data_IF_769599298476
#
_entry.id   IF_769599298476
#
_cell.length_a   1.000
_cell.length_b   1.000
_cell.length_c   1.000
_cell.angle_alpha   90.00
_cell.angle_beta   90.00
_cell.angle_gamma   90.00
#
_symmetry.space_group_name_H-M   'P 1'
#
loop_
_entity.id
_entity.type
_entity.pdbx_description
1 polymer ?
#
# COMPACT_ATOMS: atom_id res chain seq x y z
N UNK A 1 -11.06 21.85 28.71
CA UNK A 1 -10.43 22.20 27.95
C UNK A 1 -9.17 21.03 28.09
N UNK A 2 -9.22 20.08 28.95
CA UNK A 2 -8.43 18.89 29.15
C UNK A 2 -8.97 17.39 28.41
N UNK A 3 -10.20 17.83 27.91
CA UNK A 3 -11.07 16.25 27.35
C UNK A 3 -9.98 16.11 26.02
N UNK A 4 -9.29 16.43 25.45
CA UNK A 4 -8.90 16.86 23.92
C UNK A 4 -7.88 16.17 23.68
N UNK A 5 -6.68 17.01 24.41
CA UNK A 5 -5.47 16.37 24.78
C UNK A 5 -5.43 14.92 25.17
N UNK A 6 -6.14 14.87 26.04
CA UNK A 6 -5.79 12.92 26.28
C UNK A 6 -6.45 12.14 25.53
N UNK A 7 -7.06 12.49 24.54
CA UNK A 7 -7.89 11.86 23.20
C UNK A 7 -6.67 11.75 21.67
N UNK A 8 -6.14 12.71 21.80
CA UNK A 8 -5.13 13.12 20.99
C UNK A 8 -3.59 12.29 21.16
N UNK A 9 -3.45 11.98 22.58
CA UNK A 9 -2.56 10.85 23.24
C UNK A 9 -2.81 9.43 23.42
N UNK A 10 -3.47 9.35 23.47
CA UNK A 10 -4.22 7.81 23.05
C UNK A 10 -4.35 7.57 21.54
N UNK A 11 -4.98 8.20 21.26
CA UNK A 11 -4.00 7.60 19.25
C UNK A 11 -3.03 7.31 19.04
N UNK A 12 -2.33 8.53 19.41
CA UNK A 12 -0.67 8.35 19.37
C UNK A 12 -0.24 6.98 19.91
N UNK A 13 -0.28 6.86 20.87
CA UNK A 13 0.11 5.53 21.66
C UNK A 13 -0.55 4.22 20.89
N UNK A 14 -1.55 4.17 20.46
CA UNK A 14 -2.24 2.91 19.71
C UNK A 14 -1.37 2.48 18.80
N UNK A 15 -1.09 3.53 17.84
CA UNK A 15 0.17 3.40 16.63
C UNK A 15 1.28 2.76 16.67
N UNK A 16 2.06 2.75 17.69
CA UNK A 16 3.09 2.19 18.27
C UNK A 16 3.68 1.01 18.40
N UNK A 17 2.26 0.16 19.02
CA UNK A 17 2.16 -1.13 19.47
C UNK A 17 2.09 -2.24 18.53
N UNK A 18 2.02 -1.98 17.14
CA UNK A 18 0.96 -2.61 16.06
C UNK A 18 2.06 -3.34 14.89
N UNK A 19 3.53 -2.41 15.27
CA UNK A 19 4.81 -2.80 13.96
C UNK A 19 5.18 -4.17 14.95
N UNK A 20 4.81 -4.87 15.52
CA UNK A 20 5.33 -6.14 15.40
C UNK A 20 4.84 -7.25 14.42
N UNK A 21 5.81 -7.40 13.33
CA UNK A 21 5.74 -8.36 12.41
C UNK A 21 5.07 -9.94 12.32
N UNK A 22 3.42 -10.04 11.97
CA UNK A 22 3.49 -11.60 11.73
C UNK A 22 4.20 -11.62 10.26
N UNK A 23 5.25 -12.82 10.27
CA UNK A 23 5.32 -13.66 8.44
C UNK A 23 3.90 -14.10 8.21
N UNK A 24 3.47 -13.73 6.59
CA UNK A 24 3.11 -14.93 6.05
C UNK A 24 3.00 -16.09 5.69
N UNK A 25 3.43 -16.93 6.19
CA UNK A 25 3.89 -18.26 5.31
C UNK A 25 2.23 -19.18 5.47
N UNK A 26 1.65 -19.68 4.29
CA UNK A 26 0.40 -21.03 4.31
C UNK A 26 -0.65 -20.68 4.12
N UNK A 27 -1.34 -20.35 2.89
CA UNK A 27 -2.24 -21.20 2.44
C UNK A 27 -3.64 -21.41 3.04
N UNK A 28 -4.31 -21.67 2.42
CA UNK A 28 -5.65 -22.26 2.40
C UNK A 28 -6.48 -23.42 3.05
N UNK A 29 -7.50 -23.65 3.07
CA UNK A 29 -8.38 -24.58 2.93
C UNK A 29 -9.72 -24.02 2.98
N UNK A 30 -10.51 -24.90 2.43
CA UNK A 30 -12.13 -24.69 2.02
C UNK A 30 -12.71 -25.60 2.72
N UNK A 31 -13.72 -25.64 4.12
CA UNK A 31 -14.61 -26.46 4.41
C UNK A 31 -16.42 -25.61 4.62
N UNK A 32 -16.87 -26.68 3.40
CA UNK A 32 -18.47 -26.35 3.76
C UNK A 32 -18.87 -26.93 5.06
N UNK A 33 -19.23 -27.37 6.10
CA UNK A 33 -20.60 -28.19 6.63
C UNK A 33 -22.12 -27.97 7.21
N UNK A 34 -22.97 -28.00 6.57
CA UNK A 34 -23.96 -27.68 7.42
C UNK A 34 -24.39 -28.14 8.58
N UNK A 35 -25.33 -27.61 9.05
CA UNK A 35 -25.49 -27.56 10.15
C UNK A 35 -27.18 -27.81 10.37
N UNK A 36 -27.78 -28.54 11.31
CA UNK A 36 -29.49 -28.66 10.83
C UNK A 36 -29.96 -27.49 12.24
N UNK A 37 -30.78 -27.02 11.35
CA UNK A 37 -32.42 -26.11 12.41
C UNK A 37 -32.97 -27.49 13.82
N UNK A 38 -32.50 -26.77 14.87
CA UNK A 38 -33.63 -27.04 16.25
C UNK A 38 -34.38 -26.14 16.45
N UNK A 39 -35.34 -25.57 16.43
CA UNK A 39 -35.95 -24.76 17.01
C UNK A 39 -36.27 -25.10 18.07
N UNK A 40 -35.51 -23.73 19.49
CA UNK A 40 -35.86 -24.27 20.79
C UNK A 40 -36.34 -22.62 20.87
N UNK A 41 -37.80 -23.02 21.42
CA UNK A 41 -38.51 -21.82 21.69
C UNK A 41 -38.05 -21.17 23.45
N UNK A 42 -37.96 -20.18 22.89
CA UNK A 42 -37.57 -19.29 24.46
C UNK A 42 -38.64 -18.37 24.61
N UNK A 43 -39.07 -18.34 26.17
CA UNK A 43 -40.26 -17.44 26.69
C UNK A 43 -39.86 -15.89 26.64
N UNK A 44 -41.03 -15.53 25.85
CA UNK A 44 -41.25 -13.67 25.78
C UNK A 44 -41.35 -13.12 27.03
N UNK A 45 -39.82 -13.02 28.28
CA UNK A 45 -40.16 -12.60 29.08
C UNK A 45 -39.68 -11.48 29.48
N UNK A 46 -38.93 -10.07 29.10
CA UNK A 46 -39.41 -8.96 30.10
C UNK A 46 -37.69 -8.99 30.53
N UNK A 47 -36.55 -9.69 29.95
CA UNK A 47 -35.34 -9.61 30.19
C UNK A 47 -34.35 -8.11 28.67
N UNK A 48 -34.85 -6.83 29.81
CA UNK A 48 -34.40 -6.23 29.72
C UNK A 48 -33.73 -5.27 27.95
N UNK A 49 -34.87 -4.01 27.65
CA UNK A 49 -34.57 -2.81 26.82
C UNK A 49 -33.47 -2.34 27.09
N UNK A 50 -33.19 -1.80 28.42
CA UNK A 50 -31.86 -1.75 28.90
C UNK A 50 -30.35 -1.85 28.21
N UNK A 51 -30.41 -3.39 28.41
CA UNK A 51 -29.57 -4.26 27.86
C UNK A 51 -29.20 -4.06 26.66
N UNK A 52 -30.25 -4.74 26.33
CA UNK A 52 -30.23 -4.53 24.38
C UNK A 52 -30.26 -3.56 23.72
N UNK A 53 -30.61 -1.85 24.39
CA UNK A 53 -29.36 -0.83 23.86
C UNK A 53 -28.06 -1.00 24.56
N UNK A 54 -27.58 -1.60 25.88
CA UNK A 54 -26.15 -1.53 25.63
C UNK A 54 -25.51 -2.15 25.57
N UNK A 55 -26.06 -3.48 24.43
CA UNK A 55 -25.61 -4.25 23.53
C UNK A 55 -25.02 -3.62 22.35
N UNK A 56 -26.23 -3.24 22.10
CA UNK A 56 -26.43 -2.98 20.56
C UNK A 56 -25.33 -1.45 20.35
N UNK A 57 -25.32 -0.43 21.66
CA UNK A 57 -24.54 0.70 21.66
C UNK A 57 -23.00 0.40 21.61
N UNK A 58 -22.96 -1.20 22.11
CA UNK A 58 -20.97 -1.55 22.55
C UNK A 58 -20.92 -1.91 21.27
N UNK A 59 -21.66 -2.97 20.97
CA UNK A 59 -21.41 -3.68 19.42
C UNK A 59 -21.29 -2.93 18.14
N UNK A 60 -22.10 -2.28 17.73
CA UNK A 60 -22.27 -1.12 16.77
C UNK A 60 -20.76 -0.68 16.53
N UNK A 61 -20.35 0.38 17.70
CA UNK A 61 -18.87 0.94 17.29
C UNK A 61 -17.77 -0.09 17.30
N UNK A 62 -17.67 -1.19 18.04
CA UNK A 62 -16.67 -2.48 17.48
C UNK A 62 -16.97 -2.91 16.44
N UNK A 63 -18.15 -3.33 15.67
CA UNK A 63 -18.39 -3.52 14.27
C UNK A 63 -17.87 -2.68 12.96
N UNK A 64 -18.05 -1.36 13.79
CA UNK A 64 -17.53 -0.18 12.88
C UNK A 64 -15.72 -0.19 12.78
N UNK A 65 -15.37 -0.58 14.07
CA UNK A 65 -13.65 -0.34 13.90
C UNK A 65 -13.30 -1.44 13.30
N UNK A 66 -14.12 -2.46 12.86
CA UNK A 66 -14.02 -4.22 12.32
C UNK A 66 -13.52 -3.54 10.27
N UNK A 67 -13.80 -2.53 9.77
CA UNK A 67 -13.48 -1.76 8.96
C UNK A 67 -12.13 -1.65 8.58
N UNK A 68 -11.61 -2.62 8.50
CA UNK A 68 -10.13 -2.52 7.37
C UNK A 68 -10.28 -2.43 5.97
N UNK A 69 -9.69 -1.01 5.99
CA UNK A 69 -9.20 -0.85 4.39
C UNK A 69 -8.35 -1.79 4.03
N UNK A 70 -8.31 -2.77 3.41
CA UNK A 70 -7.93 -3.50 2.93
C UNK A 70 -7.36 -2.98 1.67
N UNK A 71 -5.57 -2.52 1.64
CA UNK A 71 -4.63 -2.06 0.43
C UNK A 71 -4.60 -3.08 -0.48
N UNK A 72 -5.39 -2.67 -1.63
CA UNK A 72 -5.76 -3.32 -2.77
C UNK A 72 -4.11 -3.36 -3.58
N UNK A 73 -3.55 -3.37 -2.83
CA UNK A 73 -1.62 -4.05 -3.75
C UNK A 73 -1.37 -5.37 -4.02
N UNK A 74 -1.53 -5.77 -4.99
CA UNK A 74 -0.44 -7.24 -5.13
C UNK A 74 0.57 -7.54 -6.42
N UNK A 75 1.47 -8.46 -5.60
CA UNK A 75 2.80 -8.31 -6.49
C UNK A 75 2.30 -8.92 -7.98
N UNK A 76 1.56 -9.70 -8.22
CA UNK A 76 0.88 -10.42 -9.58
C UNK A 76 -0.17 -9.23 -10.01
N UNK A 77 -0.47 -7.79 -9.76
CA UNK A 77 -1.44 -6.92 -10.84
C UNK A 77 -0.65 -6.86 -12.05
N UNK A 78 0.02 -7.02 -12.43
CA UNK A 78 0.49 -7.03 -13.83
C UNK A 78 0.74 -8.27 -14.88
N UNK A 79 0.21 -9.29 -13.67
CA UNK A 79 0.64 -10.70 -14.43
C UNK A 79 -0.06 -11.18 -15.51
N UNK A 80 -1.59 -10.56 -15.51
CA UNK A 80 -2.15 -10.92 -17.25
C UNK A 80 -2.07 -9.44 -17.96
N UNK A 81 -1.89 -8.07 -17.29
CA UNK A 81 -2.47 -6.88 -18.24
C UNK A 81 -0.86 -6.70 -19.16
N UNK A 82 0.24 -7.09 -18.22
CA UNK A 82 1.52 -6.96 -19.07
C UNK A 82 2.61 -7.77 -18.22
N UNK A 83 2.60 -8.93 -18.72
CA UNK A 83 3.74 -10.14 -17.96
C UNK A 83 4.92 -9.75 -17.95
N UNK A 84 5.28 -9.16 -18.63
CA UNK A 84 6.90 -8.75 -18.96
C UNK A 84 7.08 -7.75 -18.35
N UNK A 85 6.79 -6.92 -17.66
CA UNK A 85 6.66 -6.07 -16.82
C UNK A 85 7.98 -5.97 -16.00
N UNK A 86 8.05 -6.76 -14.81
CA UNK A 86 9.39 -7.43 -14.49
C UNK A 86 10.79 -7.14 -15.48
N UNK A 87 10.55 -8.06 -16.50
CA UNK A 87 11.53 -8.65 -17.12
C UNK A 87 12.55 -6.87 -17.97
N UNK A 88 11.74 -6.32 -18.02
CA UNK A 88 11.46 -5.24 -18.98
C UNK A 88 12.50 -4.01 -17.77
N UNK A 89 11.92 -3.95 -16.82
CA UNK A 89 12.36 -2.89 -15.62
C UNK A 89 13.56 -3.42 -15.62
N UNK A 90 13.33 -4.51 -14.57
CA UNK A 90 14.98 -5.39 -14.88
C UNK A 90 16.17 -5.52 -15.39
N UNK A 91 15.83 -5.67 -16.77
CA UNK A 91 16.40 -5.58 -17.71
C UNK A 91 17.42 -3.69 -18.11
N UNK A 92 16.19 -3.23 -17.80
CA UNK A 92 16.80 -2.04 -18.16
C UNK A 92 17.43 -0.92 -16.64
N UNK A 93 17.51 -1.79 -15.65
CA UNK A 93 18.18 -1.05 -14.14
C UNK A 93 19.48 -1.46 -14.33
N UNK A 94 19.33 -3.10 -14.55
CA UNK A 94 20.51 -3.74 -14.85
C UNK A 94 21.50 -3.15 -16.11
N UNK A 95 21.25 -3.21 -16.76
CA UNK A 95 22.13 -2.10 -18.04
C UNK A 95 22.15 -0.70 -17.69
N UNK A 96 21.67 -0.37 -17.30
CA UNK A 96 21.67 1.11 -16.26
C UNK A 96 22.90 1.58 -15.36
N UNK A 97 22.73 0.25 -14.34
CA UNK A 97 23.48 -0.24 -13.16
C UNK A 97 24.55 -0.94 -13.80
N UNK A 98 25.54 -1.15 -14.84
CA UNK A 98 26.29 -1.72 -15.21
C UNK A 98 27.61 -0.52 -15.80
N UNK A 99 26.33 0.86 -16.39
CA UNK A 99 27.34 1.82 -16.61
C UNK A 99 27.63 2.62 -15.61
N UNK A 100 26.34 2.31 -14.55
CA UNK A 100 26.63 3.68 -13.53
C UNK A 100 26.46 3.48 -12.18
N UNK A 101 27.68 2.73 -11.28
CA UNK A 101 27.45 1.91 -9.93
C UNK A 101 26.74 2.61 -9.21
N UNK A 102 26.16 4.37 -9.32
CA UNK A 102 25.77 5.14 -8.07
C UNK A 102 24.29 4.88 -8.59
N UNK A 103 23.65 4.31 -9.92
CA UNK A 103 21.96 4.36 -9.92
C UNK A 103 21.44 3.69 -9.15
N UNK A 104 21.97 2.39 -8.44
CA UNK A 104 20.79 1.76 -7.70
C UNK A 104 20.45 2.95 -6.50
N UNK A 105 21.69 3.31 -5.83
CA UNK A 105 21.64 4.32 -4.39
C UNK A 105 20.55 5.61 -4.89
N UNK A 106 20.68 6.01 -6.24
CA UNK A 106 20.18 7.32 -7.43
C UNK A 106 18.43 6.63 -6.81
N UNK A 107 17.89 5.21 -7.82
CA UNK A 107 16.81 4.82 -7.38
C UNK A 107 16.32 4.53 -6.45
N UNK A 108 16.84 4.12 -5.52
CA UNK A 108 16.30 3.97 -3.82
C UNK A 108 16.01 5.20 -3.06
N UNK A 109 17.13 6.10 -3.56
CA UNK A 109 16.51 7.58 -3.00
C UNK A 109 15.42 8.24 -3.81
N UNK A 110 15.13 7.97 -4.91
CA UNK A 110 13.99 8.33 -6.08
C UNK A 110 13.07 8.06 -4.62
N UNK A 111 12.50 6.83 -5.06
CA UNK A 111 11.59 6.23 -4.53
C UNK A 111 11.50 6.40 -2.96
N UNK A 112 12.22 6.66 -2.12
CA UNK A 112 12.18 7.44 -0.88
C UNK A 112 11.62 8.94 -0.98
N UNK A 113 12.07 10.00 -1.90
CA UNK A 113 11.72 10.75 -2.30
C UNK A 113 10.00 10.89 -2.54
N UNK A 114 9.91 10.07 -3.27
CA UNK A 114 8.34 9.97 -3.43
C UNK A 114 7.73 9.13 -2.96
N UNK A 115 7.82 8.34 -2.32
CA UNK A 115 6.84 7.38 -1.04
C UNK A 115 6.48 9.22 0.07
N UNK A 116 7.57 9.66 0.49
CA UNK A 116 7.64 10.71 1.81
C UNK A 116 6.42 11.83 1.24
N UNK A 117 6.26 11.92 0.36
CA UNK A 117 5.62 13.38 -0.13
C UNK A 117 4.38 12.90 -0.28
N UNK A 118 3.13 13.17 0.21
CA UNK A 118 1.77 12.72 -0.42
C UNK A 118 1.41 11.31 -0.73
N UNK A 119 3.10 10.42 -1.00
CA UNK A 119 2.54 9.00 -1.22
C UNK A 119 3.20 8.20 -2.44
N UNK A 120 3.54 6.65 -2.26
CA UNK A 120 4.14 6.32 -4.19
C UNK A 120 3.30 7.03 -5.29
N UNK A 121 2.92 8.11 -5.41
CA UNK A 121 2.34 8.42 -6.63
C UNK A 121 2.85 8.31 -8.03
N UNK A 122 4.51 8.91 -7.98
CA UNK A 122 5.25 9.24 -9.07
C UNK A 122 5.33 10.72 -9.42
N UNK A 123 4.62 11.73 -8.40
CA UNK A 123 4.96 13.41 -8.61
C UNK A 123 5.63 13.34 -8.55
N UNK A 124 7.02 13.57 -7.86
CA UNK A 124 8.25 13.41 -8.21
C UNK A 124 8.95 13.24 -9.74
N UNK A 125 8.82 12.24 -10.16
CA UNK A 125 8.88 12.04 -11.83
C UNK A 125 8.41 13.32 -12.42
N UNK A 126 7.05 14.42 -12.27
CA UNK A 126 6.56 15.64 -13.08
C UNK A 126 7.31 16.35 -13.16
N UNK A 127 7.94 16.96 -14.62
CA UNK A 127 8.43 17.63 -14.82
C UNK A 127 7.71 19.12 -15.20
N UNK A 128 8.68 20.56 -14.50
CA UNK A 128 7.20 21.47 -14.85
C UNK A 128 8.07 22.30 -13.62
N UNK A 129 7.59 24.08 -13.71
CA UNK A 129 7.77 24.84 -12.28
C UNK A 129 6.79 24.69 -11.53
N UNK A 130 7.28 24.25 -10.21
CA UNK A 130 6.85 24.46 -8.87
C UNK A 130 6.03 23.07 -8.63
N UNK A 131 7.10 22.12 -9.87
CA UNK A 131 6.70 20.40 -9.37
C UNK A 131 7.09 19.82 -8.14
N UNK A 132 7.30 19.11 -7.48
CA UNK A 132 8.41 18.16 -6.49
C UNK A 132 9.48 18.11 -7.60
N UNK A 133 10.05 17.99 -8.58
CA UNK A 133 11.12 17.36 -9.38
C UNK A 133 11.98 18.80 -8.92
N UNK A 134 11.22 20.21 -9.35
CA UNK A 134 11.87 21.49 -9.66
C UNK A 134 12.42 22.24 -7.98
N UNK A 135 11.69 21.68 -6.98
CA UNK A 135 11.88 22.23 -5.37
C UNK A 135 13.80 21.71 -5.16
N UNK A 136 14.15 22.81 -5.03
CA UNK A 136 15.36 23.41 -4.39
C UNK A 136 15.71 22.15 -3.66
N UNK A 137 14.65 21.63 -2.83
CA UNK A 137 15.45 20.35 -1.46
C UNK A 137 15.98 19.04 -2.58
N UNK A 138 15.08 18.59 -3.68
CA UNK A 138 15.17 17.77 -4.74
C UNK A 138 16.21 17.93 -5.66
N UNK A 139 17.08 18.50 -5.49
CA UNK A 139 18.24 19.10 -6.89
C UNK A 139 19.03 18.24 -6.74
N UNK A 140 19.46 16.92 -5.66
CA UNK A 140 20.03 16.15 -5.50
C UNK A 140 19.77 14.74 -6.08
N UNK A 141 18.36 14.86 -6.59
CA UNK A 141 17.63 13.65 -6.78
C UNK A 141 18.28 13.07 -8.45
N UNK A 142 18.49 11.89 -8.48
CA UNK A 142 19.00 11.16 -10.02
C UNK A 142 18.19 10.06 -10.55
N UNK A 143 18.79 9.65 -11.71
CA UNK A 143 18.26 8.27 -11.99
C UNK A 143 17.14 8.43 -12.81
N UNK A 144 16.44 9.82 -12.91
CA UNK A 144 15.19 9.89 -13.68
C UNK A 144 15.48 9.23 -15.23
N UNK A 145 16.28 9.16 -15.98
CA UNK A 145 16.42 8.59 -16.76
C UNK A 145 16.29 7.08 -17.07
N UNK A 146 16.00 6.40 -16.10
CA UNK A 146 16.31 4.87 -15.81
C UNK A 146 14.63 4.62 -15.70
N UNK A 147 13.92 5.15 -15.23
CA UNK A 147 12.68 5.06 -15.00
C UNK A 147 12.00 5.69 -16.09
N UNK A 148 12.31 6.36 -16.93
CA UNK A 148 11.92 7.03 -18.13
C UNK A 148 12.03 6.34 -19.18
N UNK A 149 13.07 5.79 -19.14
CA UNK A 149 13.41 4.49 -20.40
C UNK A 149 12.79 3.12 -19.79
N UNK A 150 12.69 2.51 -19.25
CA UNK A 150 11.91 1.62 -18.36
C UNK A 150 10.62 2.26 -19.03
N UNK A 151 9.79 3.01 -18.65
CA UNK A 151 8.65 3.35 -19.12
C UNK A 151 8.56 3.95 -20.01
N UNK A 152 9.52 3.84 -20.68
CA UNK A 152 8.90 3.67 -22.61
C UNK A 152 9.38 2.83 -23.13
N UNK A 153 10.08 1.84 -22.79
CA UNK A 153 10.00 0.44 -23.14
C UNK A 153 8.59 -0.34 -22.68
N UNK A 154 7.75 -0.32 -21.52
CA UNK A 154 6.43 -0.54 -21.22
C UNK A 154 5.31 -0.22 -21.84
N UNK A 155 5.47 1.20 -22.74
CA UNK A 155 4.26 1.67 -22.80
C UNK A 155 4.66 1.62 -24.69
N UNK A 156 5.70 0.56 -25.22
CA UNK A 156 5.77 -0.04 -26.74
C UNK A 156 5.26 -1.83 -26.20
N UNK A 157 5.05 -2.00 -25.41
CA UNK A 157 4.77 -3.68 -24.87
C UNK A 157 3.30 -3.49 -24.72
N UNK A 158 3.06 -2.61 -23.29
CA UNK A 158 1.64 -3.38 -22.80
C UNK A 158 0.97 -1.46 -22.82
N UNK A 159 0.28 -0.48 -23.65
CA UNK A 159 0.35 0.67 -23.53
C UNK A 159 -0.75 1.42 -22.41
N UNK A 160 -0.25 2.60 -22.22
CA UNK A 160 -1.30 2.69 -20.68
C UNK A 160 -1.74 1.60 -19.49
N UNK A 161 -0.64 0.87 -19.54
CA UNK A 161 -1.49 0.07 -18.40
C UNK A 161 -0.60 0.22 -17.32
N UNK A 162 1.07 0.30 -17.52
CA UNK A 162 1.99 0.25 -16.37
C UNK A 162 2.01 1.50 -15.58
N UNK A 163 1.65 1.88 -14.28
CA UNK A 163 1.46 2.91 -13.59
C UNK A 163 3.13 3.58 -13.28
N UNK A 164 3.48 4.97 -13.78
CA UNK A 164 4.92 5.78 -13.41
C UNK A 164 5.22 4.64 -12.17
N UNK A 165 4.26 5.19 -10.94
CA UNK A 165 4.72 4.78 -9.68
C UNK A 165 5.72 3.61 -9.07
N UNK A 166 4.30 2.75 -10.25
CA UNK A 166 4.75 1.31 -9.97
C UNK A 166 6.38 1.05 -10.73
N UNK A 167 6.56 1.26 -11.71
CA UNK A 167 7.70 1.13 -12.57
C UNK A 167 8.95 2.39 -11.72
N UNK A 168 8.51 2.91 -10.63
CA UNK A 168 9.50 3.79 -10.12
C UNK A 168 10.16 2.66 -9.00
N UNK A 169 9.10 2.18 -8.15
CA UNK A 169 9.31 0.90 -7.14
C UNK A 169 9.50 0.03 -7.88
N UNK A 170 9.35 -0.81 -8.83
CA UNK A 170 9.97 -2.08 -9.09
C UNK A 170 11.78 -1.80 -9.46
N UNK A 171 11.67 -0.65 -10.49
CA UNK A 171 13.35 0.00 -10.51
C UNK A 171 13.93 -0.15 -9.59
N UNK A 172 13.57 0.57 -8.32
CA UNK A 172 13.88 0.57 -6.75
C UNK A 172 14.24 -0.67 -6.41
N UNK A 173 13.73 -1.50 -6.49
CA UNK A 173 13.29 -3.05 -5.95
C UNK A 173 14.59 -4.03 -6.93
N UNK A 174 14.35 -3.37 -8.11
CA UNK A 174 15.65 -4.37 -8.96
C UNK A 174 17.01 -3.50 -8.96
N UNK A 175 17.28 -2.66 -8.17
CA UNK A 175 18.73 -2.62 -8.33
C UNK A 175 19.39 -2.70 -6.89
N UNK A 176 18.39 -3.62 -6.29
CA UNK A 176 19.22 -3.76 -4.86
C UNK A 176 19.28 -5.68 -4.81
#
# INVERSE_FOLDING_TARGET
>A
MQLNAVLNTTIQSALSLSVLSINPHQQSETTTSGFSHSNLHLPSSFMNQSLMKLLLSTFVPLLLLSFRCASQLSPDFYSLSCPTVELLVRGTVRSASDLDSTIPGKLLRLLFHDCLVQGCDGSVLIQGNGTERSDPANKSLGAFYVVESAKRLLEMVCPGTVSCADTLVLAARDAV
#
